data_IF_987953330534
#
_entry.id   IF_987953330534
#
_cell.length_a   1.000
_cell.length_b   1.000
_cell.length_c   1.000
_cell.angle_alpha   90.00
_cell.angle_beta   90.00
_cell.angle_gamma   90.00
#
_symmetry.space_group_name_H-M   'P 1'
#
loop_
_entity.id
_entity.type
_entity.pdbx_description
1 polymer ?
#
# COMPACT_ATOMS: atom_id res chain seq x y z
N UNK A 1 45.59 41.55 27.65
CA UNK A 1 45.91 42.02 25.99
C UNK A 1 44.52 41.60 25.10
N UNK A 2 44.11 42.42 24.35
CA UNK A 2 43.61 42.42 23.33
C UNK A 2 41.89 41.65 23.58
N UNK A 3 40.37 41.75 22.98
CA UNK A 3 40.01 42.78 22.34
C UNK A 3 38.65 43.11 22.66
N UNK A 4 38.16 43.89 22.80
CA UNK A 4 36.55 44.50 22.73
C UNK A 4 36.36 44.86 21.01
N UNK A 5 35.01 44.24 20.55
CA UNK A 5 34.54 45.13 19.51
C UNK A 5 34.57 46.50 19.20
N UNK A 6 34.14 47.04 18.29
CA UNK A 6 33.13 47.61 17.63
C UNK A 6 32.73 47.48 16.42
N UNK A 7 31.53 47.16 16.00
CA UNK A 7 30.65 48.50 15.13
C UNK A 7 30.77 48.31 13.13
N UNK A 8 29.51 48.14 13.05
CA UNK A 8 29.14 48.18 11.47
C UNK A 8 29.47 49.09 10.72
N UNK A 9 29.66 48.94 9.43
CA UNK A 9 28.38 49.52 8.45
C UNK A 9 27.91 49.13 7.28
N UNK A 10 26.48 50.22 7.26
CA UNK A 10 25.46 49.50 6.21
C UNK A 10 26.18 49.50 4.87
N UNK A 11 25.61 48.38 4.09
CA UNK A 11 25.14 48.67 2.33
C UNK A 11 24.05 48.04 2.16
N UNK A 12 23.19 48.55 1.43
CA UNK A 12 21.62 47.44 0.91
C UNK A 12 21.85 47.26 -0.20
N UNK A 13 20.96 46.14 -0.49
CA UNK A 13 20.94 45.60 -1.59
C UNK A 13 19.60 45.52 -1.94
N UNK A 14 19.10 46.02 -2.97
CA UNK A 14 17.63 46.53 -4.26
C UNK A 14 17.08 44.81 -4.42
N UNK A 15 15.68 44.45 -3.72
CA UNK A 15 14.79 43.51 -3.86
C UNK A 15 14.31 44.21 -4.85
N UNK A 16 14.11 44.32 -6.60
CA UNK A 16 13.45 44.23 -7.54
C UNK A 16 12.33 43.70 -7.25
N UNK A 17 10.83 44.57 -6.99
CA UNK A 17 9.52 43.83 -7.41
C UNK A 17 9.04 44.68 -8.43
N UNK A 18 8.66 43.42 -9.25
CA UNK A 18 7.85 43.31 -10.20
C UNK A 18 6.52 42.96 -10.32
N UNK A 19 5.84 44.06 -9.85
CA UNK A 19 4.24 44.16 -10.06
C UNK A 19 3.61 44.51 -11.72
N UNK A 20 2.68 43.38 -11.61
CA UNK A 20 1.60 43.69 -12.91
C UNK A 20 0.55 43.77 -12.33
N UNK A 21 -0.27 44.43 -12.64
CA UNK A 21 -2.03 44.48 -12.14
C UNK A 21 -2.80 44.47 -13.17
N UNK A 22 -3.60 43.71 -13.93
CA UNK A 22 -4.77 43.98 -14.60
C UNK A 22 -5.80 42.82 -14.12
N UNK A 23 -7.27 42.86 -13.54
CA UNK A 23 -8.37 43.28 -12.75
C UNK A 23 -9.02 41.98 -13.14
N UNK A 24 -9.99 41.66 -12.20
CA UNK A 24 -10.53 40.25 -12.09
C UNK A 24 -12.20 39.89 -12.72
N UNK A 25 -11.89 38.35 -13.40
CA UNK A 25 -13.22 38.07 -13.28
C UNK A 25 -13.78 36.92 -13.42
N UNK A 26 -14.22 36.01 -12.71
CA UNK A 26 -14.90 34.60 -12.93
C UNK A 26 -14.46 33.90 -12.18
N UNK A 27 -15.27 33.22 -11.27
CA UNK A 27 -15.28 32.39 -10.00
C UNK A 27 -15.26 30.98 -10.78
N UNK A 28 -13.85 30.22 -11.16
CA UNK A 28 -14.61 28.63 -10.75
C UNK A 28 -13.42 28.27 -9.54
N UNK A 29 -14.19 28.10 -9.18
CA UNK A 29 -14.35 27.01 -7.47
C UNK A 29 -13.09 25.93 -8.26
N UNK A 30 -11.44 26.14 -7.87
CA UNK A 30 -10.54 25.13 -8.09
C UNK A 30 -10.90 24.25 -6.71
N UNK A 31 -11.30 22.81 -6.73
CA UNK A 31 -11.18 21.90 -5.96
C UNK A 31 -9.80 21.58 -6.06
N UNK A 32 -9.22 22.18 -4.47
CA UNK A 32 -7.80 22.40 -3.91
C UNK A 32 -7.54 20.40 -3.87
N UNK A 33 -6.92 19.78 -4.67
CA UNK A 33 -6.39 18.62 -4.47
C UNK A 33 -5.29 18.50 -3.22
N UNK A 34 -6.11 17.87 -2.15
CA UNK A 34 -4.88 17.70 -1.02
C UNK A 34 -3.56 17.19 -1.41
N UNK A 35 -2.56 17.90 -0.67
CA UNK A 35 -0.57 17.85 -1.08
C UNK A 35 -0.81 16.47 -0.14
N UNK A 36 0.06 15.52 -0.67
CA UNK A 36 -0.08 13.96 -0.75
C UNK A 36 1.33 14.60 0.25
N UNK A 37 1.12 14.28 1.45
CA UNK A 37 2.17 14.68 1.94
C UNK A 37 3.26 13.30 2.43
N UNK A 38 4.33 13.10 1.05
CA UNK A 38 4.95 11.96 1.35
C UNK A 38 5.82 11.98 2.07
N UNK A 39 5.53 11.20 3.39
CA UNK A 39 6.69 11.00 4.66
C UNK A 39 7.83 10.09 4.06
N UNK A 40 7.47 9.02 3.49
CA UNK A 40 8.58 8.07 2.99
C UNK A 40 9.19 8.55 1.56
N UNK A 41 10.38 8.35 1.02
CA UNK A 41 10.72 9.45 -0.17
C UNK A 41 10.21 7.18 -1.60
N UNK A 42 9.75 6.48 -0.99
CA UNK A 42 9.28 5.47 -1.51
C UNK A 42 8.15 5.27 -1.10
N UNK A 43 7.34 4.48 -2.30
CA UNK A 43 5.83 3.63 -1.53
C UNK A 43 6.19 2.60 -0.76
N UNK A 44 5.47 2.50 0.82
CA UNK A 44 5.45 1.30 0.93
C UNK A 44 4.80 0.25 1.10
N UNK A 45 5.25 -1.18 0.76
CA UNK A 45 4.60 -2.37 0.32
C UNK A 45 3.44 -2.51 1.27
N UNK A 46 2.62 -2.36 1.16
CA UNK A 46 1.13 -3.04 2.00
C UNK A 46 0.62 -4.24 1.59
N UNK A 47 0.90 -5.29 2.77
CA UNK A 47 0.73 -6.90 2.94
C UNK A 47 -0.68 -6.88 3.24
N UNK A 48 -1.20 -7.85 2.78
CA UNK A 48 -2.66 -8.38 2.87
C UNK A 48 -2.44 -9.93 3.11
N UNK A 49 -1.62 -10.60 2.74
CA UNK A 49 -1.86 -11.93 2.47
C UNK A 49 -0.45 -12.55 3.57
N UNK A 50 0.24 -13.65 3.65
CA UNK A 50 1.02 -14.10 4.24
C UNK A 50 2.26 -12.84 5.23
N UNK A 51 2.71 -12.24 4.26
CA UNK A 51 3.62 -11.11 4.76
C UNK A 51 3.05 -10.20 5.68
N UNK A 52 1.68 -10.34 6.26
CA UNK A 52 1.05 -9.34 7.60
C UNK A 52 1.89 -9.66 8.40
N UNK A 53 2.53 -10.83 8.48
CA UNK A 53 3.69 -11.93 9.04
C UNK A 53 5.27 -10.70 9.41
N UNK A 54 5.39 -10.15 9.76
CA UNK A 54 6.92 -9.52 9.94
C UNK A 54 7.98 -10.92 10.34
N UNK A 55 7.58 -12.13 10.85
CA UNK A 55 8.21 -13.56 11.01
C UNK A 55 8.65 -13.58 9.26
N UNK A 56 7.48 -13.62 8.12
CA UNK A 56 7.68 -14.11 6.85
C UNK A 56 8.39 -13.06 6.46
N UNK A 57 8.28 -11.69 6.53
CA UNK A 57 9.10 -10.78 5.99
C UNK A 57 10.34 -10.90 6.09
N UNK A 58 10.74 -11.12 7.49
CA UNK A 58 11.86 -11.49 7.91
C UNK A 58 12.78 -12.83 7.28
N UNK A 59 12.31 -13.89 7.05
CA UNK A 59 12.54 -14.86 6.37
C UNK A 59 12.84 -14.35 4.78
N UNK A 60 11.74 -13.61 4.41
CA UNK A 60 11.79 -13.29 2.77
C UNK A 60 12.64 -12.12 2.24
N UNK A 61 12.71 -11.10 2.95
CA UNK A 61 13.64 -10.36 3.12
C UNK A 61 15.22 -10.28 3.74
N UNK A 62 15.86 -11.22 2.77
CA UNK A 62 17.73 -11.01 3.54
C UNK A 62 18.44 -10.06 3.04
N UNK A 63 17.94 -9.14 2.42
CA UNK A 63 19.57 -8.16 2.32
C UNK A 63 19.34 -7.34 3.71
N UNK A 64 18.05 -6.61 3.72
CA UNK A 64 18.14 -5.59 5.03
C UNK A 64 16.52 -5.83 6.11
N UNK A 65 17.01 -7.43 6.35
CA UNK A 65 15.44 -7.79 7.18
C UNK A 65 14.95 -6.63 8.68
N UNK A 66 16.15 -5.74 9.25
CA UNK A 66 15.67 -4.75 10.39
C UNK A 66 14.79 -3.60 9.25
N UNK A 67 15.15 -3.46 8.71
CA UNK A 67 14.46 -2.52 7.65
C UNK A 67 12.95 -2.73 7.16
N UNK A 68 13.34 -3.82 6.56
CA UNK A 68 12.27 -4.42 5.33
C UNK A 68 11.23 -5.17 6.44
N UNK A 69 11.66 -6.02 7.76
CA UNK A 69 10.54 -6.86 7.75
C UNK A 69 10.15 -6.23 9.40
N UNK A 70 10.03 -4.54 9.78
CA UNK A 70 9.80 -3.71 10.63
C UNK A 70 8.17 -3.80 9.79
N UNK A 71 7.57 -3.45 10.95
CA UNK A 71 6.08 -2.77 10.60
C UNK A 71 6.14 -1.71 10.75
N UNK A 72 5.47 -0.59 9.90
CA UNK A 72 5.69 0.75 9.91
C UNK A 72 4.54 1.38 10.31
N UNK A 73 3.06 0.60 9.83
CA UNK A 73 1.82 0.89 10.24
C UNK A 73 0.78 -0.04 9.70
N UNK A 74 -0.84 0.22 10.49
CA UNK A 74 -1.64 -0.37 9.98
C UNK A 74 -2.80 0.85 9.31
N UNK A 75 -2.94 -0.21 7.68
CA UNK A 75 -3.73 0.68 6.86
C UNK A 75 -4.70 0.04 6.31
N UNK A 76 -5.36 0.49 5.01
CA UNK A 76 -6.85 0.50 4.95
C UNK A 76 -6.75 1.04 3.11
N UNK A 77 -7.70 -0.37 2.60
CA UNK A 77 -7.89 0.30 1.02
C UNK A 77 -9.93 0.38 1.01
N UNK A 78 -10.18 1.51 0.77
CA UNK A 78 -11.46 1.52 0.79
C UNK A 78 -12.20 1.46 -0.46
N UNK A 79 -13.47 0.33 -0.68
CA UNK A 79 -13.70 -0.51 -1.72
C UNK A 79 -13.17 -1.28 -2.14
N UNK A 80 -12.25 -2.22 -1.69
CA UNK A 80 -11.15 -3.28 -2.17
C UNK A 80 -12.09 -4.15 -1.64
N UNK A 81 -11.82 -5.85 -2.16
CA UNK A 81 -12.38 -6.52 -1.46
C UNK A 81 -11.07 -7.64 -1.58
N UNK A 82 -10.97 -8.53 -0.21
CA UNK A 82 -9.89 -9.59 0.21
C UNK A 82 -10.75 -10.93 -0.04
N UNK A 83 -9.91 -11.67 -0.80
CA UNK A 83 -10.70 -13.06 -0.56
C UNK A 83 -9.43 -13.87 -1.11
N UNK A 84 -9.48 -15.16 -1.41
CA UNK A 84 -8.48 -16.31 -1.11
C UNK A 84 -9.34 -16.58 -2.69
N UNK A 85 -7.81 -16.55 -3.56
CA UNK A 85 -7.85 -16.80 -5.26
C UNK A 85 -8.62 -18.30 -5.58
N UNK A 86 -8.64 -18.54 -6.85
CA UNK A 86 -8.59 -20.57 -7.22
C UNK A 86 -7.46 -21.00 -7.14
N UNK A 87 -6.42 -20.22 -7.15
CA UNK A 87 -5.05 -20.60 -6.39
C UNK A 87 -4.46 -21.35 -5.19
N UNK A 88 -5.81 -20.21 -4.27
CA UNK A 88 -5.51 -21.03 -2.93
C UNK A 88 -4.63 -19.61 -2.18
N UNK A 89 -3.98 -19.04 -3.06
CA UNK A 89 -3.58 -17.65 -2.07
C UNK A 89 -4.59 -16.23 -2.26
N UNK A 90 -3.95 -15.72 -0.85
CA UNK A 90 -4.76 -14.03 -0.42
C UNK A 90 -4.75 -13.35 -2.00
N UNK A 91 -5.22 -12.94 -2.11
CA UNK A 91 -5.73 -12.11 -3.77
C UNK A 91 -6.65 -10.39 -2.95
N UNK A 92 -6.46 -9.53 -3.25
CA UNK A 92 -7.05 -8.47 -3.76
C UNK A 92 -7.98 -7.87 -4.97
N UNK A 93 -9.21 -7.38 -4.57
CA UNK A 93 -9.89 -7.26 -5.54
C UNK A 93 -10.14 -5.78 -5.83
N UNK A 94 -9.71 -4.94 -6.65
CA UNK A 94 -10.36 -3.51 -6.87
C UNK A 94 -11.36 -3.17 -7.15
N UNK A 95 -11.36 -2.02 -6.70
CA UNK A 95 -13.21 -1.42 -6.99
C UNK A 95 -13.42 -1.40 -7.99
N UNK A 96 -14.82 -1.33 -9.16
CA UNK A 96 -15.10 -1.51 -10.15
C UNK A 96 -14.55 -0.60 -11.63
N UNK A 97 -14.33 0.06 -10.77
CA UNK A 97 -13.58 1.55 -11.88
C UNK A 97 -12.54 1.38 -12.11
N UNK A 98 -11.34 0.54 -11.54
CA UNK A 98 -10.12 0.16 -11.77
C UNK A 98 -10.05 -1.40 -11.88
N UNK A 99 -11.04 -2.16 -11.82
CA UNK A 99 -10.88 -3.44 -12.42
C UNK A 99 -10.40 -3.76 -13.93
N UNK A 100 -9.58 -4.67 -14.36
CA UNK A 100 -9.10 -4.90 -15.88
C UNK A 100 -9.02 -6.02 -15.75
N UNK A 101 -9.27 -7.09 -17.12
CA UNK A 101 -8.92 -8.00 -17.80
C UNK A 101 -10.02 -8.92 -17.00
N UNK A 102 -9.76 -10.16 -16.30
CA UNK A 102 -10.45 -10.69 -15.49
C UNK A 102 -11.16 -9.77 -14.42
N UNK A 103 -10.61 -9.48 -14.08
CA UNK A 103 -11.10 -8.69 -12.66
C UNK A 103 -12.68 -8.28 -13.07
N UNK A 104 -12.78 -7.50 -14.23
CA UNK A 104 -13.95 -6.69 -15.05
C UNK A 104 -15.15 -8.23 -15.13
N UNK A 105 -14.59 -9.28 -15.69
CA UNK A 105 -15.29 -10.25 -15.89
C UNK A 105 -15.83 -11.06 -14.34
N UNK A 106 -15.05 -11.89 -13.88
CA UNK A 106 -15.23 -12.52 -12.71
C UNK A 106 -14.93 -11.87 -11.04
N UNK A 107 -14.41 -10.57 -11.02
CA UNK A 107 -14.77 -9.94 -9.73
C UNK A 107 -15.88 -9.68 -9.31
N UNK A 108 -17.24 -9.44 -9.67
CA UNK A 108 -18.65 -9.58 -9.52
C UNK A 108 -18.92 -10.66 -8.29
N UNK A 109 -18.09 -11.93 -8.63
CA UNK A 109 -18.17 -12.76 -7.66
C UNK A 109 -17.69 -12.84 -6.22
N UNK A 110 -16.64 -11.57 -6.04
CA UNK A 110 -16.03 -11.63 -5.09
C UNK A 110 -16.78 -10.93 -3.76
N UNK A 111 -16.82 -11.74 -2.71
CA UNK A 111 -17.73 -10.75 -2.23
C UNK A 111 -17.24 -9.66 -0.91
N UNK A 112 -18.08 -8.82 -0.72
CA UNK A 112 -17.55 -7.53 0.28
C UNK A 112 -16.97 -7.72 1.01
N UNK A 113 -16.03 -7.37 1.65
CA UNK A 113 -15.16 -6.95 2.97
C UNK A 113 -15.25 -6.46 4.55
N UNK A 114 -16.26 -7.08 4.78
CA UNK A 114 -16.57 -6.91 6.15
C UNK A 114 -17.74 -5.39 5.56
N UNK A 115 -18.42 -4.99 6.90
CA UNK A 115 -19.17 -3.93 6.54
C UNK A 115 -18.93 -2.36 6.09
N UNK A 116 -17.19 -2.36 6.11
CA UNK A 116 -16.88 -1.17 5.25
C UNK A 116 -16.66 -1.34 3.73
N UNK A 117 -16.73 -2.36 3.15
CA UNK A 117 -16.37 -2.65 2.36
C UNK A 117 -14.54 -2.12 2.17
N UNK A 118 -14.13 -2.72 3.25
CA UNK A 118 -12.37 -2.37 3.12
C UNK A 118 -11.43 -3.35 3.21
N UNK A 119 -10.51 -3.64 2.58
CA UNK A 119 -9.20 -4.16 2.86
C UNK A 119 -8.06 -3.46 4.18
N UNK A 120 -7.79 -4.41 5.33
CA UNK A 120 -6.84 -3.47 5.71
C UNK A 120 -5.50 -4.65 5.70
N UNK A 121 -4.22 -4.06 5.67
CA UNK A 121 -2.55 -4.30 6.00
C UNK A 121 -2.04 -3.76 6.21
N UNK A 122 -1.04 -4.47 6.70
CA UNK A 122 0.53 -3.35 7.15
C UNK A 122 1.20 -3.26 6.19
N UNK A 123 1.50 -2.04 6.57
CA UNK A 123 2.70 -1.32 5.75
C UNK A 123 4.28 -1.78 6.39
N UNK A 124 5.03 -2.16 5.12
CA UNK A 124 6.67 -1.98 5.27
C UNK A 124 7.34 -0.82 4.65
N UNK A 125 8.54 -0.41 5.45
CA UNK A 125 9.72 0.11 4.00
C UNK A 125 10.00 -0.61 3.92
N UNK A 126 10.91 -0.66 2.55
CA UNK A 126 11.32 -1.71 1.66
C UNK A 126 12.93 -1.38 1.07
N UNK A 127 13.77 -2.18 1.21
CA UNK A 127 14.90 -1.83 0.75
C UNK A 127 14.78 -2.10 -0.44
N UNK A 128 15.19 -1.55 -2.49
CA UNK A 128 15.16 -2.07 -3.20
C UNK A 128 15.68 -3.69 -3.57
N UNK A 129 16.38 -3.75 -2.69
CA UNK A 129 16.94 -5.24 -2.86
C UNK A 129 15.90 -5.91 -2.70
N UNK A 130 15.32 -5.88 -1.39
CA UNK A 130 14.49 -6.63 -0.38
C UNK A 130 12.85 -6.61 -1.91
N UNK A 131 12.60 -5.53 -2.09
CA UNK A 131 11.84 -5.76 -3.22
C UNK A 131 11.91 -6.38 -4.28
N UNK A 132 13.09 -6.61 -4.68
CA UNK A 132 13.44 -7.22 -5.56
C UNK A 132 13.39 -8.72 -5.11
N UNK A 133 13.95 -8.85 -4.04
CA UNK A 133 13.49 -10.54 -3.38
C UNK A 133 12.24 -10.92 -3.03
N UNK A 134 11.19 -9.83 -3.07
CA UNK A 134 9.89 -10.32 -2.77
C UNK A 134 9.21 -10.77 -4.22
N UNK A 135 9.50 -9.58 -5.24
CA UNK A 135 8.76 -9.79 -6.91
C UNK A 135 9.27 -10.84 -7.35
N UNK A 136 10.59 -12.19 -6.76
CA UNK A 136 10.73 -13.20 -6.98
C UNK A 136 10.27 -13.77 -6.35
N UNK A 137 8.92 -13.86 -5.03
CA UNK A 137 8.23 -14.83 -4.54
C UNK A 137 6.91 -14.50 -4.91
N UNK A 138 6.59 -13.53 -5.33
CA UNK A 138 5.42 -12.93 -6.04
C UNK A 138 5.53 -13.32 -7.23
N UNK A 139 6.57 -13.87 -7.98
CA UNK A 139 6.85 -13.91 -9.08
C UNK A 139 6.07 -13.33 -10.29
N UNK A 140 7.02 -11.87 -10.09
CA UNK A 140 6.66 -10.71 -10.82
C UNK A 140 7.28 -10.41 -12.25
N UNK A 141 6.67 -10.83 -13.43
CA UNK A 141 7.06 -10.71 -14.70
C UNK A 141 7.94 -9.05 -15.46
N UNK A 142 8.84 -8.97 -14.90
CA UNK A 142 9.55 -7.81 -14.95
C UNK A 142 9.98 -7.49 -16.81
N UNK A 143 9.41 -8.72 -17.38
CA UNK A 143 9.75 -8.43 -18.76
C UNK A 143 8.00 -7.87 -19.25
N UNK A 144 6.91 -7.69 -18.45
CA UNK A 144 5.63 -7.37 -18.77
C UNK A 144 5.58 -5.67 -19.89
N UNK A 145 4.61 -6.15 -20.81
CA UNK A 145 4.62 -4.50 -21.39
C UNK A 145 3.81 -3.64 -20.51
N UNK A 146 4.45 -2.22 -20.89
CA UNK A 146 3.59 -1.12 -20.01
C UNK A 146 2.15 -1.24 -19.94
N UNK A 147 1.20 -0.54 -19.17
CA UNK A 147 -0.21 -0.96 -18.95
C UNK A 147 -0.60 -1.04 -20.14
N UNK A 148 -1.24 -1.28 -20.67
CA UNK A 148 -2.58 -1.29 -22.14
C UNK A 148 -3.72 -0.77 -21.70
N UNK A 149 -4.26 -0.17 -20.14
CA UNK A 149 -5.33 -0.31 -19.67
C UNK A 149 -5.51 1.89 -19.67
N UNK A 150 -6.90 1.62 -20.78
CA UNK A 150 -7.30 3.39 -20.97
C UNK A 150 -7.87 3.77 -19.40
N UNK A 151 -8.23 2.45 -18.41
CA UNK A 151 -8.95 3.04 -17.22
C UNK A 151 -8.40 3.63 -16.34
N UNK A 152 -7.51 2.47 -15.90
CA UNK A 152 -6.31 2.64 -15.08
C UNK A 152 -5.04 3.71 -15.28
N UNK A 153 -4.95 4.50 -14.81
CA UNK A 153 -3.62 4.98 -14.99
C UNK A 153 -2.35 4.30 -14.97
N UNK A 154 -1.19 5.00 -15.48
CA UNK A 154 0.23 4.27 -15.54
C UNK A 154 0.66 4.32 -14.45
N UNK A 155 0.31 5.73 -13.87
CA UNK A 155 1.23 5.70 -12.49
C UNK A 155 0.64 4.46 -11.29
N UNK A 156 -1.16 3.89 -11.26
CA UNK A 156 -1.46 3.20 -10.41
C UNK A 156 -0.69 1.90 -10.98
N UNK A 157 -1.09 1.40 -12.18
CA UNK A 157 -0.89 0.44 -12.75
C UNK A 157 0.23 0.25 -14.39
N UNK A 158 1.64 0.56 -13.56
CA UNK A 158 2.54 1.06 -14.89
C UNK A 158 2.86 -0.38 -15.95
N UNK A 159 2.22 -1.41 -15.14
CA UNK A 159 2.75 -2.74 -16.43
C UNK A 159 1.93 -3.92 -16.48
N UNK A 160 1.23 -4.99 -17.47
CA UNK A 160 0.66 -5.78 -17.39
C UNK A 160 0.80 -6.80 -16.50
N UNK A 161 0.40 -7.87 -16.22
CA UNK A 161 1.15 -8.84 -15.12
C UNK A 161 1.95 -9.63 -15.74
N UNK A 162 1.70 -9.80 -17.39
CA UNK A 162 2.29 -10.39 -18.15
C UNK A 162 2.48 -12.33 -17.54
N UNK A 163 3.31 -12.87 -17.30
CA UNK A 163 3.84 -14.40 -17.63
C UNK A 163 3.66 -14.66 -15.96
N UNK A 164 3.95 -13.55 -15.11
CA UNK A 164 3.86 -13.79 -13.48
C UNK A 164 2.54 -14.12 -12.88
N UNK A 165 2.63 -14.70 -11.34
CA UNK A 165 1.64 -14.69 -10.87
C UNK A 165 0.77 -13.32 -10.23
N UNK A 166 1.89 -12.50 -9.74
CA UNK A 166 0.92 -11.17 -9.64
C UNK A 166 1.26 -9.90 -9.84
N UNK A 167 0.65 -8.82 -10.11
CA UNK A 167 1.49 -7.51 -11.07
C UNK A 167 1.82 -6.43 -9.80
N UNK A 168 2.39 -5.54 -9.97
CA UNK A 168 2.98 -4.35 -8.93
C UNK A 168 1.91 -3.40 -9.32
N UNK A 169 0.88 -2.85 -8.18
CA UNK A 169 -0.04 -1.52 -8.36
C UNK A 169 0.66 -0.43 -7.24
N UNK A 170 0.96 0.87 -7.54
CA UNK A 170 0.36 1.90 -6.71
C UNK A 170 -0.23 2.51 -6.27
N UNK A 171 -0.73 2.34 -4.82
CA UNK A 171 -2.11 2.94 -4.31
C UNK A 171 -2.22 3.45 -3.32
N UNK A 172 -2.86 4.77 -3.40
CA UNK A 172 -2.85 5.55 -1.73
C UNK A 172 -3.74 4.48 -0.98
N UNK A 173 -3.17 4.13 0.04
CA UNK A 173 -4.00 3.32 1.29
C UNK A 173 -3.85 4.98 2.57
N UNK A 174 -5.35 4.55 2.91
CA UNK A 174 -5.36 5.21 4.19
C UNK A 174 -5.20 4.65 5.89
N UNK A 175 -3.83 5.64 6.26
CA UNK A 175 -3.05 5.10 7.18
C UNK A 175 -3.97 5.28 8.56
N UNK A 176 -4.06 4.01 9.09
CA UNK A 176 -5.47 4.05 10.04
C UNK A 176 -4.57 3.90 12.01
N UNK A 177 -3.17 3.31 11.80
CA UNK A 177 -2.18 3.60 12.87
C UNK A 177 -0.71 3.55 12.58
N UNK A 178 0.18 4.47 12.85
CA UNK A 178 1.50 4.54 13.01
C UNK A 178 2.15 3.19 13.66
N UNK A 179 3.22 2.54 13.31
CA UNK A 179 3.82 1.95 14.62
C UNK A 179 5.31 2.07 14.78
N UNK A 180 6.03 2.75 14.30
CA UNK A 180 7.21 3.48 13.82
C UNK A 180 7.88 3.93 15.34
N UNK A 181 7.17 4.46 16.24
CA UNK A 181 6.64 5.43 17.33
C UNK A 181 7.51 6.37 17.64
N UNK A 182 7.34 7.21 16.02
CA UNK A 182 6.89 8.65 15.99
C UNK A 182 6.17 9.43 16.69
N UNK A 183 4.61 9.09 17.15
CA UNK A 183 4.09 9.83 17.83
C UNK A 183 3.01 11.00 17.38
N UNK A 184 1.93 10.69 17.33
CA UNK A 184 0.82 11.69 17.84
C UNK A 184 0.48 12.39 16.31
N UNK A 185 0.04 11.47 15.76
CA UNK A 185 -1.40 12.14 14.83
C UNK A 185 -1.61 10.95 13.80
N UNK A 186 -2.86 10.56 15.05
CA UNK A 186 -3.94 9.93 15.13
C UNK A 186 -4.90 10.53 13.96
N UNK A 187 -5.32 9.88 12.61
CA UNK A 187 -5.78 10.78 11.44
C UNK A 187 -5.35 9.78 10.27
N UNK A 188 -6.31 9.96 9.35
CA UNK A 188 -6.62 9.35 8.14
C UNK A 188 -5.35 10.02 6.64
N UNK A 189 -4.09 9.39 7.48
CA UNK A 189 -3.03 9.95 5.84
C UNK A 189 -2.84 8.95 4.89
N UNK A 190 -3.29 9.67 3.45
CA UNK A 190 -2.69 8.95 2.77
C UNK A 190 -1.49 9.00 2.39
N UNK A 191 -1.01 7.20 1.87
CA UNK A 191 0.18 6.76 1.94
C UNK A 191 -0.08 6.25 0.24
N UNK A 192 0.85 6.10 -0.81
CA UNK A 192 1.36 5.72 -1.78
C UNK A 192 1.44 4.57 -1.37
N UNK A 193 1.16 3.09 -1.87
CA UNK A 193 1.63 1.81 -1.33
C UNK A 193 2.10 1.30 -2.85
N UNK A 194 2.72 0.13 -2.88
CA UNK A 194 3.10 -0.92 -3.28
C UNK A 194 2.00 -2.09 -2.79
N UNK A 195 1.48 -2.61 -3.90
CA UNK A 195 0.43 -4.07 -3.95
C UNK A 195 0.46 -4.76 -4.95
N UNK A 196 1.10 -5.98 -4.26
CA UNK A 196 0.91 -7.04 -5.31
C UNK A 196 -0.77 -7.97 -5.46
N UNK A 197 -1.00 -7.70 -6.94
CA UNK A 197 -2.35 -8.33 -6.88
C UNK A 197 -2.02 -9.32 -8.91
N UNK A 198 -2.94 -10.20 -8.03
CA UNK A 198 -3.11 -11.35 -9.36
C UNK A 198 -4.74 -11.03 -10.25
N UNK A 199 -4.18 -10.38 -10.96
CA UNK A 199 -5.18 -9.76 -12.70
C UNK A 199 -6.44 -11.19 -12.89
N UNK A 200 -5.32 -12.30 -12.71
CA UNK A 200 -5.89 -13.60 -13.63
C UNK A 200 -6.62 -14.29 -13.15
N UNK A 201 -6.41 -14.48 -11.55
CA UNK A 201 -6.78 -15.90 -10.88
C UNK A 201 -7.84 -14.94 -9.74
N UNK A 202 -8.82 -14.48 -10.29
CA UNK A 202 -10.26 -13.77 -9.46
C UNK A 202 -11.29 -14.78 -8.72
N UNK A 203 -11.24 -15.56 -9.43
CA UNK A 203 -12.50 -16.73 -8.93
C UNK A 203 -12.17 -17.03 -7.31
N UNK A 204 -12.83 -17.22 -6.33
CA UNK A 204 -13.45 -17.38 -4.77
C UNK A 204 -12.73 -19.03 -5.21
N UNK A 205 -12.10 -19.81 -4.02
CA UNK A 205 -11.20 -20.74 -4.08
C UNK A 205 -10.91 -20.94 -2.27
N UNK A 206 -10.89 -22.26 -1.96
CA UNK A 206 -10.32 -22.69 -0.93
C UNK A 206 -8.83 -22.35 -0.45
N UNK A 207 -8.20 -21.98 0.40
CA UNK A 207 -6.93 -22.10 0.31
C UNK A 207 -6.05 -23.46 0.65
N UNK A 208 -4.65 -23.09 -0.15
CA UNK A 208 -3.81 -24.63 -0.02
C UNK A 208 -3.68 -24.91 1.56
N UNK A 209 -3.81 -25.73 2.03
CA UNK A 209 -3.81 -26.75 3.20
C UNK A 209 -2.24 -26.39 3.50
N UNK A 210 -0.76 -25.73 2.46
CA UNK A 210 0.33 -25.21 3.21
C UNK A 210 0.66 -23.95 3.41
N UNK A 211 -0.61 -23.11 2.88
CA UNK A 211 -0.72 -21.83 3.30
C UNK A 211 -1.44 -21.28 4.44
N UNK A 212 -2.29 -22.59 4.95
CA UNK A 212 -3.47 -21.76 6.35
C UNK A 212 -2.15 -21.85 7.33
N UNK A 213 -1.43 -22.31 7.63
CA UNK A 213 -0.66 -21.91 8.82
C UNK A 213 0.51 -20.92 8.50
N UNK A 214 0.92 -20.66 7.48
CA UNK A 214 0.55 -19.42 6.84
C UNK A 214 0.49 -17.86 7.58
N UNK A 215 -1.30 -18.32 7.16
CA UNK A 215 -2.05 -17.29 7.24
C UNK A 215 -2.81 -17.24 8.24
N UNK A 216 -2.63 -18.04 9.37
CA UNK A 216 -2.68 -18.35 10.67
C UNK A 216 -1.86 -17.58 11.49
N UNK A 217 -0.60 -17.65 11.13
CA UNK A 217 0.55 -16.53 11.83
C UNK A 217 0.31 -15.40 11.48
N UNK A 218 -0.29 -15.03 10.39
CA UNK A 218 0.16 -14.03 9.70
C UNK A 218 -1.35 -12.98 10.45
N UNK A 219 -2.32 -13.63 10.18
CA UNK A 219 -3.66 -13.14 11.14
C UNK A 219 -3.10 -12.87 13.07
N UNK A 220 -2.69 -13.72 13.92
CA UNK A 220 -2.19 -13.87 14.93
C UNK A 220 -1.06 -12.56 15.31
N UNK A 221 -0.20 -12.30 14.12
CA UNK A 221 0.88 -11.09 14.43
C UNK A 221 0.54 -10.15 13.77
N UNK A 222 -0.16 -9.88 13.25
CA UNK A 222 -0.87 -8.85 12.65
C UNK A 222 -2.16 -8.23 13.76
N UNK A 223 -2.61 -8.91 14.74
CA UNK A 223 -3.27 -8.65 15.39
C UNK A 223 -2.82 -8.17 17.24
N UNK A 224 -1.80 -8.49 16.81
CA UNK A 224 -0.30 -8.31 18.30
C UNK A 224 -0.05 -6.79 17.91
N UNK A 225 -0.31 -6.42 16.54
CA UNK A 225 -0.15 -4.73 16.35
C UNK A 225 -0.97 -4.29 16.63
N UNK A 226 -2.34 -4.63 16.75
CA UNK A 226 -3.49 -4.00 16.49
C UNK A 226 -4.37 -3.86 15.27
N UNK A 227 -4.22 -4.70 14.70
CA UNK A 227 -4.83 -5.47 13.50
C UNK A 227 -6.30 -5.14 13.79
N UNK A 228 -7.57 -4.63 12.72
CA UNK A 228 -8.60 -4.70 13.48
C UNK A 228 -9.29 -6.32 13.36
N UNK A 229 -9.56 -6.97 14.64
CA UNK A 229 -9.58 -8.35 15.01
C UNK A 229 -11.35 -8.90 14.21
N UNK A 230 -11.99 -7.81 14.66
CA UNK A 230 -13.53 -7.66 13.97
C UNK A 230 -13.23 -8.12 12.69
N UNK A 231 -12.64 -7.52 11.82
CA UNK A 231 -12.05 -7.50 10.60
C UNK A 231 -12.10 -8.62 10.27
N UNK A 232 -10.41 -9.06 10.59
CA UNK A 232 -9.89 -10.31 10.50
C UNK A 232 -10.70 -11.89 10.74
N UNK A 233 -11.96 -11.87 11.77
CA UNK A 233 -12.73 -12.66 11.94
C UNK A 233 -13.91 -12.70 10.50
N UNK A 234 -14.42 -11.22 10.30
CA UNK A 234 -15.63 -11.14 9.37
C UNK A 234 -15.03 -11.42 7.95
N UNK A 235 -13.96 -11.29 7.33
CA UNK A 235 -13.37 -11.20 6.18
C UNK A 235 -12.76 -12.58 5.84
N UNK A 236 -11.50 -12.69 6.47
CA UNK A 236 -10.16 -13.37 6.69
C UNK A 236 -10.43 -15.00 7.15
N UNK A 237 -11.17 -15.08 8.52
CA UNK A 237 -11.60 -16.20 9.39
C UNK A 237 -12.52 -17.16 7.90
N UNK A 238 -13.59 -16.71 6.98
CA UNK A 238 -14.51 -16.61 6.46
C UNK A 238 -13.56 -17.96 5.47
N UNK A 239 -12.20 -17.64 5.01
CA UNK A 239 -11.56 -18.66 3.74
C UNK A 239 -10.41 -19.49 4.66
N UNK A 240 -10.08 -18.65 6.04
CA UNK A 240 -9.06 -19.29 6.18
C UNK A 240 -9.31 -20.32 7.60
N UNK A 241 -9.26 -21.50 7.41
CA UNK A 241 -9.47 -22.31 8.80
C UNK A 241 -8.73 -21.98 10.48
N UNK A 242 -9.07 -21.71 11.43
CA UNK A 242 -7.76 -21.98 12.47
C UNK A 242 -7.63 -23.31 12.49
N UNK A 243 -6.02 -23.18 12.71
CA UNK A 243 -5.17 -24.62 13.27
C UNK A 243 -5.83 -25.26 14.59
N UNK A 244 -7.13 -25.83 14.27
CA UNK A 244 -7.83 -26.55 15.35
C UNK A 244 -8.73 -25.54 15.98
N UNK A 245 -10.20 -26.38 16.20
CA UNK A 245 -10.71 -26.85 17.28
C UNK A 245 -10.57 -28.22 17.96
#
# INVERSE_FOLDING_TARGET
MHLKEPADPSTGTTASTVTTTIPPKDATTTTSVTEINHKYPRPLYFAFGSNLSSTQMRIRCTHDPELSSKPMAIARLDGWRWFICEAGYANVLPPPELRVGRQETDGDAVPISGEEDTVYGILYEMSPEDEFLLDGYEDVDHGASASKSKKVPTGIRPREQGKGDYNKWYFPAIVTKWLDGDGDEDGDKVQTTLIYIDEERVRVGPPREEYIGRMNRAIREAEMLGFPKAWAEDVMRRFIPDAEG
#
